data_IF_498296100972
#
_entry.id   IF_498296100972
#
_cell.length_a   1.000
_cell.length_b   1.000
_cell.length_c   1.000
_cell.angle_alpha   90.00
_cell.angle_beta   90.00
_cell.angle_gamma   90.00
#
_symmetry.space_group_name_H-M   'P 1'
#
loop_
_entity.id
_entity.type
_entity.pdbx_description
1 polymer ?
#
# COMPACT_ATOMS: atom_id res chain seq x y z
N UNK A 1 15.76 -21.86 -8.74
CA UNK A 1 15.04 -19.89 -9.74
C UNK A 1 13.62 -20.06 -9.69
N UNK A 2 13.59 -19.17 -8.55
CA UNK A 2 11.65 -18.78 -8.65
C UNK A 2 10.90 -18.11 -9.48
N UNK A 3 9.75 -18.65 -9.59
CA UNK A 3 8.83 -17.91 -11.15
C UNK A 3 8.16 -16.84 -10.08
N UNK A 4 8.41 -15.76 -10.69
CA UNK A 4 7.68 -14.63 -9.70
C UNK A 4 6.82 -14.15 -11.28
N UNK A 5 5.67 -13.90 -11.08
CA UNK A 5 4.59 -13.57 -12.23
C UNK A 5 4.16 -12.29 -11.58
N UNK A 6 3.84 -11.00 -12.58
CA UNK A 6 3.08 -9.73 -12.04
C UNK A 6 1.75 -9.37 -12.76
N UNK A 7 0.79 -9.40 -12.70
CA UNK A 7 -0.15 -9.44 -13.14
C UNK A 7 -0.97 -7.64 -12.63
N UNK A 8 -0.43 -7.18 -14.84
CA UNK A 8 -0.46 -5.92 -14.67
C UNK A 8 -2.23 -5.47 -15.13
N UNK A 9 -3.14 -6.47 -14.94
CA UNK A 9 -4.50 -6.17 -15.11
C UNK A 9 -5.10 -6.03 -13.64
N UNK A 10 -4.56 -5.90 -13.18
CA UNK A 10 -4.60 -5.66 -11.38
C UNK A 10 -4.93 -4.56 -11.25
N UNK A 11 -4.46 -3.47 -11.94
CA UNK A 11 -3.84 -2.02 -12.07
C UNK A 11 -5.27 -1.64 -12.61
N UNK A 12 -5.90 -0.46 -11.58
CA UNK A 12 -7.12 0.18 -12.27
C UNK A 12 -7.06 0.36 -13.72
N UNK A 13 -8.36 0.13 -14.50
CA UNK A 13 -7.75 0.89 -16.06
C UNK A 13 -8.55 2.90 -15.53
N UNK A 14 -8.10 4.06 -16.28
CA UNK A 14 -8.06 5.12 -16.76
C UNK A 14 -7.10 5.39 -15.68
N UNK A 15 -6.01 4.77 -14.99
CA UNK A 15 -5.28 5.53 -13.87
C UNK A 15 -4.30 6.77 -14.58
N UNK A 16 -4.26 7.77 -14.49
CA UNK A 16 -3.90 8.27 -15.85
C UNK A 16 -2.00 9.31 -14.78
N UNK A 17 -1.48 8.13 -14.27
CA UNK A 17 -0.18 8.05 -13.57
C UNK A 17 0.16 7.04 -14.14
N UNK A 18 1.41 7.08 -15.27
CA UNK A 18 2.30 6.05 -16.11
C UNK A 18 2.72 5.19 -15.25
N UNK A 19 3.25 5.50 -14.51
CA UNK A 19 4.38 5.39 -13.70
C UNK A 19 3.73 4.12 -12.62
N UNK A 20 2.85 3.98 -12.30
CA UNK A 20 2.53 2.34 -11.19
C UNK A 20 3.06 1.15 -12.07
N UNK A 21 2.37 1.06 -13.61
CA UNK A 21 2.70 -0.03 -14.42
C UNK A 21 4.65 -0.07 -14.93
N UNK A 22 5.45 0.70 -14.67
CA UNK A 22 6.34 1.12 -14.90
C UNK A 22 7.19 0.59 -13.79
N UNK A 23 6.85 1.06 -12.31
CA UNK A 23 7.40 0.41 -11.24
C UNK A 23 7.26 -1.00 -11.35
N UNK A 24 6.04 -1.44 -11.79
CA UNK A 24 5.72 -3.28 -11.56
C UNK A 24 6.93 -3.64 -12.05
N UNK A 25 6.61 -2.71 -13.94
CA UNK A 25 8.10 -3.52 -15.04
C UNK A 25 9.10 -3.68 -14.31
N UNK A 26 9.79 -2.92 -13.93
CA UNK A 26 10.87 -2.19 -13.09
C UNK A 26 11.28 -3.64 -12.26
N UNK A 27 10.06 -3.62 -11.01
CA UNK A 27 10.15 -4.96 -10.24
C UNK A 27 10.20 -6.38 -10.72
N UNK A 28 9.91 -6.44 -11.80
CA UNK A 28 9.77 -7.90 -12.66
C UNK A 28 11.69 -7.64 -13.39
N UNK A 29 11.88 -6.68 -13.93
CA UNK A 29 12.95 -6.80 -14.40
C UNK A 29 14.15 -6.64 -13.05
N UNK A 30 14.24 -6.24 -12.11
CA UNK A 30 15.46 -6.69 -10.54
C UNK A 30 14.80 -8.69 -10.49
N UNK A 31 13.50 -8.76 -11.01
CA UNK A 31 13.77 -10.15 -10.25
C UNK A 31 14.39 -10.84 -11.68
N UNK A 32 14.67 -10.69 -12.51
CA UNK A 32 15.32 -10.94 -13.81
C UNK A 32 17.08 -10.60 -13.64
N UNK A 33 17.14 -9.68 -13.01
CA UNK A 33 18.67 -9.28 -13.03
C UNK A 33 19.25 -10.34 -11.62
N UNK A 34 18.69 -10.78 -10.59
CA UNK A 34 19.41 -11.37 -9.99
C UNK A 34 19.20 -13.09 -9.80
N UNK A 35 19.01 -13.79 -11.19
CA UNK A 35 19.02 -14.33 -11.66
C UNK A 35 17.39 -15.59 -11.40
N UNK A 36 16.37 -14.96 -11.46
CA UNK A 36 14.88 -15.72 -11.09
C UNK A 36 14.01 -15.36 -12.45
N UNK A 37 12.93 -15.87 -12.53
CA UNK A 37 12.09 -16.14 -13.79
C UNK A 37 11.01 -14.76 -13.47
N UNK A 38 11.16 -14.00 -14.16
CA UNK A 38 10.13 -12.77 -13.86
C UNK A 38 9.10 -12.79 -15.24
N UNK A 39 8.04 -12.73 -15.14
CA UNK A 39 7.21 -12.52 -16.06
C UNK A 39 6.12 -11.72 -15.40
N UNK A 40 6.07 -10.42 -16.54
CA UNK A 40 4.60 -9.59 -16.89
C UNK A 40 3.63 -10.08 -17.47
N UNK A 41 2.22 -10.53 -17.09
CA UNK A 41 1.15 -10.95 -17.64
C UNK A 41 0.15 -9.45 -18.04
N UNK A 42 0.02 -9.56 -18.99
CA UNK A 42 -1.03 -8.05 -19.54
C UNK A 42 -2.89 -9.12 -19.83
N UNK A 43 -2.61 -10.12 -18.85
CA UNK A 43 -3.48 -10.61 -19.73
C UNK A 43 -4.77 -11.06 -18.77
N UNK A 44 -6.39 -11.36 -18.18
CA UNK A 44 -7.31 -11.71 -17.34
C UNK A 44 -6.97 -12.84 -16.59
N UNK A 45 -5.69 -14.14 -17.22
CA UNK A 45 -5.40 -15.25 -16.84
C UNK A 45 -4.91 -15.07 -15.86
N UNK A 46 -4.87 -16.50 -15.19
CA UNK A 46 -4.05 -16.45 -13.51
C UNK A 46 -3.11 -18.03 -13.95
N UNK A 47 -2.08 -18.04 -13.63
CA UNK A 47 -1.12 -18.89 -14.45
C UNK A 47 0.04 -19.03 -13.41
N UNK A 48 0.17 -20.29 -12.96
CA UNK A 48 1.21 -21.32 -11.73
C UNK A 48 2.25 -20.06 -11.51
N UNK A 49 2.61 -19.43 -10.47
CA UNK A 49 3.84 -18.83 -10.24
C UNK A 49 3.87 -19.44 -8.69
N UNK A 50 5.71 -19.00 -8.07
CA UNK A 50 5.98 -19.40 -6.99
C UNK A 50 5.90 -17.90 -5.55
N UNK A 51 5.66 -16.71 -6.71
CA UNK A 51 5.47 -15.42 -5.87
C UNK A 51 4.52 -14.99 -7.33
N UNK A 52 3.17 -14.04 -6.64
CA UNK A 52 2.80 -13.52 -7.76
C UNK A 52 2.71 -12.24 -6.99
N UNK A 53 2.88 -10.78 -8.09
CA UNK A 53 2.47 -9.62 -7.92
C UNK A 53 1.26 -9.12 -8.32
N UNK A 54 0.97 -8.31 -6.98
CA UNK A 54 -0.28 -7.48 -7.60
C UNK A 54 -0.37 -6.28 -7.00
N UNK A 55 -1.20 -5.48 -7.98
CA UNK A 55 -0.99 -3.77 -7.76
C UNK A 55 -2.11 -3.76 -6.36
N UNK A 56 -2.39 -3.13 -5.56
CA UNK A 56 -3.40 -2.81 -4.49
C UNK A 56 -3.96 -3.91 -3.85
N UNK A 57 -4.50 -3.44 -2.60
CA UNK A 57 -4.93 -4.67 -2.07
C UNK A 57 -5.97 -5.33 -1.98
N UNK A 58 -6.23 -6.49 -1.53
CA UNK A 58 -7.52 -7.30 -1.81
C UNK A 58 -8.50 -7.31 -0.19
N UNK A 59 -9.29 -7.18 -0.51
CA UNK A 59 -10.24 -7.02 0.57
C UNK A 59 -11.57 -8.03 0.03
N UNK A 60 -12.60 -8.35 1.38
CA UNK A 60 -13.63 -9.16 1.26
C UNK A 60 -14.58 -8.44 -0.11
N UNK A 61 -14.77 -7.48 -0.09
CA UNK A 61 -15.78 -6.88 -0.89
C UNK A 61 -15.43 -6.56 -2.83
N UNK A 62 -14.16 -7.21 -3.08
CA UNK A 62 -13.31 -7.13 -4.29
C UNK A 62 -14.47 -7.59 -5.53
N UNK A 63 -15.33 -7.41 -5.26
CA UNK A 63 -16.32 -8.22 -6.55
C UNK A 63 -16.73 -6.83 -7.48
N UNK A 64 -16.75 -5.83 -7.27
CA UNK A 64 -17.48 -4.75 -7.82
C UNK A 64 -16.45 -4.54 -9.49
N UNK A 65 -15.32 -4.68 -9.78
CA UNK A 65 -14.42 -4.37 -10.64
C UNK A 65 -13.66 -5.69 -11.11
N UNK A 66 -13.57 -5.71 -12.64
CA UNK A 66 -12.99 -6.77 -12.97
C UNK A 66 -11.32 -6.94 -12.22
N UNK A 67 -10.85 -5.58 -12.33
CA UNK A 67 -9.53 -5.95 -11.94
C UNK A 67 -9.43 -5.85 -10.58
N UNK A 68 -10.36 -5.97 -9.69
CA UNK A 68 -10.24 -6.57 -7.99
C UNK A 68 -10.66 -7.59 -8.67
N UNK A 69 -11.75 -8.55 -9.09
CA UNK A 69 -11.88 -9.83 -8.84
C UNK A 69 -10.41 -10.07 -9.29
N UNK A 70 -9.98 -9.81 -10.10
CA UNK A 70 -8.47 -10.71 -10.61
C UNK A 70 -7.52 -10.61 -9.09
N UNK A 71 -7.46 -9.54 -9.01
CA UNK A 71 -6.65 -9.40 -7.73
C UNK A 71 -6.87 -10.48 -6.36
N UNK A 72 -8.28 -10.65 -5.96
CA UNK A 72 -8.41 -11.36 -5.23
C UNK A 72 -8.41 -12.78 -5.81
N UNK A 73 -9.04 -13.51 -6.97
CA UNK A 73 -8.75 -15.00 -7.37
C UNK A 73 -7.20 -14.79 -7.58
N UNK A 74 -6.18 -14.46 -8.18
CA UNK A 74 -4.88 -14.49 -8.28
C UNK A 74 -4.23 -14.39 -6.28
N UNK A 75 -4.91 -13.50 -5.36
CA UNK A 75 -4.25 -13.63 -3.89
C UNK A 75 -4.95 -15.44 -3.42
N UNK A 76 -5.75 -15.43 -3.81
CA UNK A 76 -6.55 -16.57 -2.82
C UNK A 76 -5.59 -18.19 -3.60
N UNK A 77 -5.72 -17.85 -4.82
CA UNK A 77 -4.95 -18.95 -5.58
C UNK A 77 -3.98 -19.17 -4.75
N UNK A 78 -2.84 -18.12 -4.44
CA UNK A 78 -1.65 -18.13 -3.92
C UNK A 78 -1.81 -19.34 -2.20
N UNK A 79 -2.71 -18.53 -1.46
CA UNK A 79 -2.97 -18.70 -0.41
C UNK A 79 -3.52 -20.16 -0.37
N UNK A 80 -4.46 -20.75 -1.31
CA UNK A 80 -4.46 -22.07 -0.99
C UNK A 80 -3.38 -22.93 -1.77
N UNK A 81 -2.36 -22.11 -2.23
CA UNK A 81 -1.42 -23.23 -2.63
C UNK A 81 0.05 -23.16 -1.49
N UNK A 82 -0.35 -22.42 -0.84
CA UNK A 82 0.79 -22.17 0.25
C UNK A 82 1.57 -21.28 0.25
N UNK A 83 1.67 -20.43 -1.68
CA UNK A 83 2.55 -19.64 -1.67
C UNK A 83 2.35 -18.00 -1.39
N UNK A 84 3.46 -17.48 -1.68
CA UNK A 84 3.46 -16.18 -1.23
C UNK A 84 2.99 -14.97 -2.49
N UNK A 85 1.83 -13.56 -2.14
CA UNK A 85 1.93 -12.35 -2.91
C UNK A 85 2.25 -11.61 -2.81
N UNK A 86 3.24 -10.76 -3.73
CA UNK A 86 3.74 -9.37 -3.27
C UNK A 86 2.91 -8.51 -3.81
N UNK A 87 2.38 -7.88 -2.71
CA UNK A 87 0.71 -6.68 -2.34
C UNK A 87 1.92 -5.52 -2.60
N UNK A 88 1.38 -4.64 -3.96
CA UNK A 88 2.46 -3.21 -4.28
C UNK A 88 1.19 -2.38 -4.39
N UNK A 89 1.52 -1.39 -3.70
CA UNK A 89 0.47 0.01 -3.36
C UNK A 89 0.77 1.12 -3.06
N UNK A 90 0.21 2.60 -3.29
CA UNK A 90 0.53 3.63 -3.18
C UNK A 90 1.17 3.96 -1.88
N UNK A 91 2.12 4.81 -1.54
CA UNK A 91 3.18 5.37 -0.56
C UNK A 91 2.85 6.62 -0.10
N UNK A 92 3.31 7.36 0.59
CA UNK A 92 2.94 9.04 0.92
C UNK A 92 3.63 9.64 -0.28
N UNK A 93 4.54 8.90 -0.74
CA UNK A 93 5.65 9.74 -1.07
C UNK A 93 5.38 9.37 -2.93
N UNK A 94 4.26 9.09 -3.36
CA UNK A 94 3.76 8.04 -4.54
C UNK A 94 3.02 9.76 -5.09
N UNK A 95 3.20 10.82 -4.18
CA UNK A 95 2.12 11.78 -4.55
C UNK A 95 3.36 13.47 -4.04
N UNK A 96 3.93 13.16 -4.09
CA UNK A 96 5.12 14.28 -3.53
C UNK A 96 5.21 15.28 -4.32
N UNK A 97 5.16 14.45 -6.16
CA UNK A 97 5.75 15.79 -6.70
C UNK A 97 5.15 14.81 -8.09
N UNK A 98 3.96 15.07 -8.56
CA UNK A 98 3.57 14.87 -10.04
C UNK A 98 4.39 14.89 -11.74
N UNK A 99 5.11 15.82 -10.64
CA UNK A 99 6.05 15.85 -12.24
C UNK A 99 7.72 15.00 -12.14
N UNK A 100 8.03 14.33 -11.02
CA UNK A 100 9.06 13.58 -10.98
C UNK A 100 8.59 11.92 -11.50
N UNK A 101 9.38 11.66 -12.44
CA UNK A 101 9.40 10.42 -12.72
C UNK A 101 9.71 9.36 -11.81
N UNK A 102 10.11 9.49 -10.71
CA UNK A 102 10.69 8.92 -9.62
C UNK A 102 9.63 8.89 -8.47
N UNK A 103 8.61 7.75 -8.64
CA UNK A 103 7.75 7.55 -7.68
C UNK A 103 7.94 6.78 -6.87
N UNK A 104 7.69 6.41 -5.95
CA UNK A 104 7.46 5.17 -4.75
C UNK A 104 6.47 4.42 -4.53
N UNK A 105 6.49 3.28 -4.26
CA UNK A 105 5.41 2.15 -4.17
C UNK A 105 5.92 1.95 -2.75
N UNK A 106 5.00 1.34 -1.71
CA UNK A 106 5.40 0.00 -0.58
C UNK A 106 5.01 -1.11 -1.15
N UNK A 107 5.75 -2.01 -0.78
CA UNK A 107 5.18 -3.61 -0.85
C UNK A 107 5.04 -4.10 0.14
N UNK A 108 4.41 -5.33 0.42
CA UNK A 108 4.35 -6.33 1.77
C UNK A 108 4.54 -7.94 1.11
N UNK A 109 4.50 -8.61 1.92
CA UNK A 109 3.63 -10.30 1.49
C UNK A 109 2.45 -10.18 2.38
N UNK A 110 1.92 -11.25 1.10
CA UNK A 110 -0.20 -10.95 1.42
C UNK A 110 -0.35 -9.94 2.13
N UNK A 111 -0.41 -9.02 2.34
CA UNK A 111 -0.56 -7.62 2.66
C UNK A 111 0.01 -6.43 2.83
N UNK A 112 -0.50 -5.52 2.70
CA UNK A 112 -0.11 -4.08 2.57
C UNK A 112 0.28 -2.80 4.03
N UNK A 113 -0.59 -3.83 5.34
CA UNK A 113 -0.25 -2.53 6.60
C UNK A 113 0.23 -3.54 7.46
N UNK A 114 0.64 -2.79 8.71
CA UNK A 114 1.63 -3.71 9.38
C UNK A 114 0.80 -4.74 10.33
N UNK A 115 -0.36 -4.86 10.49
CA UNK A 115 -1.20 -5.75 10.98
C UNK A 115 -1.41 -6.67 10.20
N UNK A 116 -1.40 -7.02 8.65
CA UNK A 116 -1.94 -7.48 7.62
C UNK A 116 -0.59 -8.41 6.61
N UNK A 117 0.64 -7.45 6.81
CA UNK A 117 1.47 -7.39 5.89
C UNK A 117 2.69 -8.19 6.41
N UNK A 118 3.30 -8.99 6.13
CA UNK A 118 5.11 -9.26 6.71
C UNK A 118 5.79 -8.53 5.52
N UNK A 119 6.56 -7.68 6.57
CA UNK A 119 7.75 -6.73 5.78
C UNK A 119 8.84 -7.39 6.09
N UNK A 120 10.00 -7.36 5.79
CA UNK A 120 11.44 -7.59 6.18
C UNK A 120 11.79 -6.59 7.10
N UNK A 121 11.42 -6.86 8.63
CA UNK A 121 11.85 -6.20 9.84
C UNK A 121 13.25 -6.65 9.94
N UNK A 122 13.99 -7.40 10.10
CA UNK A 122 15.46 -8.10 10.66
C UNK A 122 16.24 -7.42 9.75
N UNK A 123 16.61 -6.50 10.41
CA UNK A 123 18.20 -5.84 9.73
C UNK A 123 17.83 -4.92 8.28
N UNK A 124 16.56 -4.17 8.42
CA UNK A 124 16.34 -3.37 6.87
C UNK A 124 17.39 -2.28 6.52
N UNK A 125 17.62 -2.96 5.13
CA UNK A 125 18.86 -1.86 4.55
C UNK A 125 18.03 -0.66 4.63
N UNK A 126 18.65 0.83 5.47
CA UNK A 126 18.66 1.84 5.41
C UNK A 126 18.42 2.87 3.92
N UNK A 127 19.20 2.30 3.06
CA UNK A 127 19.16 2.65 1.85
C UNK A 127 18.79 3.65 0.77
N UNK A 128 17.73 2.85 1.36
CA UNK A 128 15.96 3.11 0.06
C UNK A 128 15.66 4.16 0.92
N UNK A 129 15.77 4.63 1.88
CA UNK A 129 15.27 5.52 2.65
C UNK A 129 15.77 6.42 2.63
N UNK A 130 17.11 6.29 2.82
CA UNK A 130 18.39 7.54 2.66
C UNK A 130 18.53 8.15 1.34
N UNK A 131 17.75 7.27 -0.15
CA UNK A 131 17.81 8.05 -1.64
C UNK A 131 16.37 8.76 -1.34
N UNK A 132 14.95 8.02 -0.92
CA UNK A 132 13.91 8.91 -0.67
C UNK A 132 13.56 10.26 0.08
N UNK A 133 14.74 10.29 1.17
CA UNK A 133 15.17 11.14 1.95
C UNK A 133 15.90 12.57 1.23
N UNK A 134 16.71 11.99 0.52
CA UNK A 134 17.94 13.20 -0.20
C UNK A 134 16.96 13.55 -1.54
N UNK A 135 16.01 12.56 -2.41
CA UNK A 135 15.43 13.24 -3.60
C UNK A 135 14.50 13.81 -3.01
N UNK A 136 13.43 13.05 -2.03
CA UNK A 136 12.51 14.15 -1.85
C UNK A 136 12.72 15.20 -1.05
N UNK A 137 13.88 15.86 -0.77
CA UNK A 137 14.29 17.07 0.02
C UNK A 137 13.51 16.57 1.59
N UNK A 138 13.09 15.62 2.03
CA UNK A 138 12.52 15.39 3.37
C UNK A 138 13.77 15.25 4.63
N UNK A 139 13.01 16.93 5.48
CA UNK A 139 13.82 17.24 6.47
C UNK A 139 13.02 16.51 8.14
N UNK A 140 13.02 15.60 8.48
CA UNK A 140 13.09 14.80 9.71
C UNK A 140 12.89 15.62 10.74
N UNK A 141 11.87 16.21 11.56
CA UNK A 141 12.10 17.45 12.51
C UNK A 141 12.23 16.23 14.35
N UNK A 142 12.95 16.54 15.13
CA UNK A 142 12.92 15.67 16.26
C UNK A 142 11.34 15.93 16.81
N UNK A 143 11.22 14.52 17.65
CA UNK A 143 9.70 14.68 18.52
C UNK A 143 9.89 16.20 19.20
N UNK A 144 8.61 16.71 18.87
CA UNK A 144 8.21 17.96 19.72
C UNK A 144 7.70 16.62 21.51
N UNK A 145 7.99 17.17 22.48
CA UNK A 145 8.10 16.77 23.89
C UNK A 145 7.34 17.40 24.95
N UNK A 146 5.53 17.30 24.60
CA UNK A 146 4.89 18.18 25.08
C UNK A 146 3.86 19.19 24.29
N UNK A 147 4.11 20.42 25.08
CA UNK A 147 3.69 21.95 24.46
C UNK A 147 2.37 21.96 23.12
N UNK A 148 1.54 20.91 22.82
CA UNK A 148 0.26 20.76 21.90
C UNK A 148 -0.81 21.75 22.22
N UNK A 149 -1.04 22.62 22.00
CA UNK A 149 -2.44 23.39 22.12
C UNK A 149 -3.90 22.72 22.18
N UNK A 150 -3.92 21.82 21.04
CA UNK A 150 -4.89 21.30 20.44
C UNK A 150 -4.60 19.70 20.01
N UNK A 151 -5.81 19.01 20.12
CA UNK A 151 -5.74 17.33 19.65
C UNK A 151 -6.13 17.62 18.46
N UNK A 152 -5.20 17.38 16.99
CA UNK A 152 -6.02 17.30 15.58
C UNK A 152 -6.32 16.12 15.43
N UNK A 153 -7.82 15.63 14.55
CA UNK A 153 -8.34 14.70 14.21
C UNK A 153 -8.14 14.41 12.96
N UNK A 154 -7.49 13.47 12.22
CA UNK A 154 -7.52 13.50 10.62
C UNK A 154 -8.54 12.64 10.05
N UNK A 155 -9.85 13.21 9.44
CA UNK A 155 -10.67 12.12 9.00
C UNK A 155 -10.14 11.32 8.13
N UNK A 156 -10.97 10.27 8.03
CA UNK A 156 -10.80 9.17 6.69
C UNK A 156 -11.83 9.78 5.74
N UNK A 157 -12.25 9.37 4.35
CA UNK A 157 -13.22 9.81 4.08
C UNK A 157 -14.35 8.65 4.06
N UNK A 158 -15.79 8.53 4.04
CA UNK A 158 -16.74 7.76 3.77
C UNK A 158 -16.45 6.89 2.61
N UNK A 159 -16.88 5.61 2.96
CA UNK A 159 -16.89 5.02 2.13
C UNK A 159 -15.36 4.16 1.84
N UNK A 160 -14.31 4.37 2.52
CA UNK A 160 -13.02 3.91 2.46
C UNK A 160 -13.21 2.27 2.64
N UNK A 161 -12.46 1.63 2.79
CA UNK A 161 -12.57 0.51 3.25
C UNK A 161 -12.02 -0.03 4.50
N UNK A 162 -10.79 0.78 5.04
CA UNK A 162 -10.46 1.20 6.66
C UNK A 162 -11.41 1.34 7.62
N UNK A 163 -12.38 1.92 7.29
CA UNK A 163 -14.03 2.03 7.77
C UNK A 163 -14.23 1.03 8.11
N UNK A 164 -14.76 0.04 7.78
CA UNK A 164 -15.46 -1.05 7.47
C UNK A 164 -16.93 -0.92 7.84
N UNK A 165 -17.62 0.18 6.48
CA UNK A 165 -18.98 0.50 6.72
C UNK A 165 -19.30 1.77 7.87
N UNK A 166 -18.69 1.91 8.83
CA UNK A 166 -18.74 2.70 9.98
C UNK A 166 -18.57 4.31 8.92
N UNK A 167 -20.20 5.22 8.94
CA UNK A 167 -19.76 6.78 8.44
C UNK A 167 -18.39 7.45 9.35
N UNK A 168 -17.55 8.15 8.70
CA UNK A 168 -16.95 9.02 9.14
C UNK A 168 -17.95 9.43 10.21
N UNK A 169 -18.83 10.59 10.71
CA UNK A 169 -19.60 11.16 11.07
C UNK A 169 -19.55 10.25 13.19
N UNK A 170 -19.66 8.92 12.63
CA UNK A 170 -19.81 8.34 14.16
C UNK A 170 -18.68 8.26 14.60
N UNK A 171 -17.93 7.33 13.46
CA UNK A 171 -16.38 7.67 13.95
C UNK A 171 -15.77 8.41 14.98
N UNK A 172 -15.87 10.25 14.37
CA UNK A 172 -15.52 11.25 14.70
C UNK A 172 -16.15 11.40 16.06
N UNK A 173 -17.39 11.37 15.99
CA UNK A 173 -18.03 11.43 17.25
C UNK A 173 -17.88 10.28 18.60
N UNK A 174 -17.45 9.33 18.18
CA UNK A 174 -17.20 8.28 19.15
C UNK A 174 -15.51 8.83 20.02
N UNK A 175 -14.64 9.25 18.95
CA UNK A 175 -13.21 9.38 19.19
C UNK A 175 -13.96 10.51 19.71
N UNK A 176 -14.20 11.85 19.25
CA UNK A 176 -14.08 12.60 20.45
C UNK A 176 -14.42 12.73 21.85
N UNK A 177 -15.61 11.81 22.12
CA UNK A 177 -16.39 11.09 23.34
C UNK A 177 -15.09 10.53 23.89
N UNK A 178 -14.48 9.80 23.25
CA UNK A 178 -13.12 9.10 23.81
C UNK A 178 -11.84 10.02 24.27
N UNK A 179 -11.65 11.03 23.80
CA UNK A 179 -10.67 12.02 24.03
C UNK A 179 -11.18 13.02 25.15
N UNK A 180 -12.53 13.61 25.23
CA UNK A 180 -13.49 13.52 26.25
C UNK A 180 -13.13 13.23 27.72
N UNK A 181 -13.21 12.31 27.50
CA UNK A 181 -13.37 11.29 28.97
C UNK A 181 -11.35 11.82 29.88
N UNK A 182 -10.48 11.69 29.03
CA UNK A 182 -8.99 11.90 29.11
C UNK A 182 -9.00 13.59 29.49
N UNK A 183 -9.07 14.15 28.46
CA UNK A 183 -8.61 15.38 27.88
C UNK A 183 -10.16 16.40 27.64
N UNK A 184 -10.96 16.60 28.84
CA UNK A 184 -12.02 16.94 28.79
C UNK A 184 -11.96 18.89 27.93
N UNK A 185 -10.93 19.57 28.66
CA UNK A 185 -11.27 20.76 28.53
C UNK A 185 -9.96 21.26 26.89
N UNK A 186 -9.55 20.29 26.60
CA UNK A 186 -8.55 20.52 25.51
C UNK A 186 -9.30 20.77 23.87
N UNK A 187 -8.47 21.30 23.57
CA UNK A 187 -9.31 22.29 21.83
C UNK A 187 -9.08 20.88 20.94
N UNK A 188 -9.96 20.43 20.36
CA UNK A 188 -9.84 19.62 19.28
C UNK A 188 -10.08 20.29 17.89
N UNK A 189 -9.50 19.57 16.86
CA UNK A 189 -9.57 20.41 15.53
C UNK A 189 -9.73 19.01 14.98
N UNK A 190 -10.75 19.16 13.79
CA UNK A 190 -10.98 17.92 13.04
C UNK A 190 -10.28 18.02 11.50
#
# INVERSE_FOLDING_TARGET
MIKVVSYMKCIPPGNKKPQKPLIIKNFIEGVNAVGDKGLVLNTWSIVDADVAVIQGFTHQDSQKHRHLILRKAVYDRQQQKGKRTVIVDSSLFLFADPTQSKNYLRYGYDGIFPNTAEYCWDNPDPMRWEIIKKELKIDLQPWRLGGGTYVLICCQRDGGWSMRGTKVLDWLLMVVQSIRKVLPKKLIRV
#
